data_IF_487243205958
#
_entry.id   IF_487243205958
#
_cell.length_a   1.000
_cell.length_b   1.000
_cell.length_c   1.000
_cell.angle_alpha   90.00
_cell.angle_beta   90.00
_cell.angle_gamma   90.00
#
_symmetry.space_group_name_H-M   'P 1'
#
loop_
_entity.id
_entity.type
_entity.pdbx_description
1 polymer ?
#
# COMPACT_ATOMS: atom_id res chain seq x y z
N UNK A 1 -25.70 -40.24 -35.37
CA UNK A 1 -25.92 -40.43 -34.34
C UNK A 1 -24.93 -39.07 -33.96
N UNK A 2 -25.19 -37.32 -33.85
CA UNK A 2 -24.17 -36.49 -33.72
C UNK A 2 -24.86 -35.65 -32.24
N UNK A 3 -23.84 -35.11 -31.63
CA UNK A 3 -24.22 -35.03 -30.34
C UNK A 3 -24.08 -33.32 -30.04
N UNK A 4 -24.58 -32.38 -30.54
CA UNK A 4 -24.68 -31.12 -30.02
C UNK A 4 -24.17 -31.24 -28.87
N UNK A 5 -22.47 -30.81 -28.65
CA UNK A 5 -22.34 -30.28 -27.66
C UNK A 5 -22.44 -28.66 -27.48
N UNK A 6 -23.42 -28.21 -26.90
CA UNK A 6 -24.06 -26.90 -26.76
C UNK A 6 -22.32 -26.32 -25.55
N UNK A 7 -21.78 -25.66 -26.11
CA UNK A 7 -20.42 -24.92 -25.63
C UNK A 7 -21.60 -23.97 -23.84
N UNK A 8 -21.34 -24.84 -22.53
CA UNK A 8 -21.61 -24.75 -21.26
C UNK A 8 -21.16 -23.60 -21.02
N UNK A 9 -21.75 -22.26 -20.77
CA UNK A 9 -21.30 -21.30 -20.24
C UNK A 9 -20.80 -21.47 -18.96
N UNK A 10 -19.34 -21.36 -19.08
CA UNK A 10 -18.69 -21.77 -17.81
C UNK A 10 -18.65 -20.42 -16.74
N UNK A 11 -19.93 -20.13 -16.26
CA UNK A 11 -19.70 -18.92 -15.08
C UNK A 11 -19.12 -19.05 -13.77
N UNK A 12 -18.54 -18.39 -13.68
CA UNK A 12 -17.85 -17.98 -12.65
C UNK A 12 -18.43 -18.07 -11.14
N UNK A 13 -18.17 -18.90 -10.61
CA UNK A 13 -19.13 -18.69 -9.14
C UNK A 13 -18.69 -17.46 -8.53
N UNK A 14 -20.24 -16.74 -7.82
CA UNK A 14 -19.79 -15.21 -7.68
C UNK A 14 -19.03 -15.12 -6.41
N UNK A 15 -17.92 -14.63 -7.21
CA UNK A 15 -16.67 -13.90 -6.30
C UNK A 15 -17.27 -12.65 -5.71
N UNK A 16 -17.96 -13.34 -4.06
CA UNK A 16 -18.44 -11.49 -3.66
C UNK A 16 -17.88 -12.00 -2.36
N UNK A 17 -16.23 -11.48 -2.07
CA UNK A 17 -16.19 -11.07 -0.67
C UNK A 17 -17.26 -10.80 0.29
N UNK A 18 -17.58 -9.53 -0.67
CA UNK A 18 -19.13 -8.63 0.56
C UNK A 18 -19.97 -9.85 1.17
N UNK A 19 -20.34 -10.69 0.57
CA UNK A 19 -21.22 -11.84 1.14
C UNK A 19 -20.78 -12.60 2.49
N UNK A 20 -19.18 -12.80 2.45
CA UNK A 20 -18.76 -13.53 3.30
C UNK A 20 -18.12 -12.69 4.69
N UNK A 21 -18.23 -11.39 4.08
CA UNK A 21 -17.66 -9.96 5.06
C UNK A 21 -18.48 -8.95 5.62
N UNK A 22 -19.42 -9.25 6.84
CA UNK A 22 -20.34 -8.40 7.28
C UNK A 22 -19.76 -7.25 7.42
N UNK A 23 -18.68 -6.91 8.16
CA UNK A 23 -17.79 -5.76 7.92
C UNK A 23 -15.94 -6.09 8.02
N UNK A 24 -15.93 -4.73 7.32
CA UNK A 24 -14.40 -4.85 6.65
C UNK A 24 -13.21 -5.38 7.91
N UNK A 25 -13.60 -5.38 8.93
CA UNK A 25 -12.77 -5.65 9.83
C UNK A 25 -12.65 -6.73 10.16
N UNK A 26 -13.36 -7.92 9.32
CA UNK A 26 -13.40 -9.46 9.49
C UNK A 26 -12.67 -9.68 8.83
N UNK A 27 -12.27 -8.84 8.01
CA UNK A 27 -10.72 -9.68 7.48
C UNK A 27 -9.45 -9.44 7.74
N UNK A 28 -9.36 -8.68 8.79
CA UNK A 28 -8.15 -8.88 10.18
C UNK A 28 -8.75 -9.66 11.35
N UNK A 29 -9.79 -10.35 11.51
CA UNK A 29 -10.47 -10.51 12.84
C UNK A 29 -9.57 -12.40 13.12
N UNK A 30 -9.58 -12.82 11.91
CA UNK A 30 -8.69 -14.97 12.02
C UNK A 30 -6.98 -13.97 12.66
N UNK A 31 -6.47 -13.32 11.57
CA UNK A 31 -5.31 -13.30 11.84
C UNK A 31 -4.95 -12.48 13.28
N UNK A 32 -5.32 -11.52 13.85
CA UNK A 32 -5.12 -10.84 15.15
C UNK A 32 -5.66 -11.77 16.45
N UNK A 33 -7.00 -12.55 16.14
CA UNK A 33 -7.28 -14.04 16.85
C UNK A 33 -6.21 -14.81 17.31
N UNK A 34 -5.40 -15.42 16.20
CA UNK A 34 -4.33 -16.63 15.86
C UNK A 34 -3.46 -15.82 16.59
N UNK A 35 -2.81 -14.65 15.99
CA UNK A 35 -1.56 -14.38 16.24
C UNK A 35 -1.47 -12.97 18.27
N UNK A 36 -2.44 -12.81 18.35
CA UNK A 36 -2.57 -11.68 19.32
C UNK A 36 -1.57 -10.83 18.83
N UNK A 37 -1.09 -9.97 18.40
CA UNK A 37 -0.32 -8.92 18.10
C UNK A 37 0.06 -7.79 19.42
N UNK A 38 0.98 -7.72 19.83
CA UNK A 38 1.04 -6.45 20.50
C UNK A 38 0.14 -5.14 20.14
N UNK A 39 0.71 -5.03 18.88
CA UNK A 39 0.75 -3.51 18.02
C UNK A 39 0.08 -4.18 16.16
N UNK A 40 -1.05 -3.54 15.79
CA UNK A 40 -1.39 -3.79 14.66
C UNK A 40 -0.69 -2.36 13.24
N UNK A 41 -0.34 -2.77 12.71
CA UNK A 41 0.15 -1.34 11.63
C UNK A 41 -0.17 -1.52 10.59
N UNK A 42 -0.77 -0.86 9.65
CA UNK A 42 -1.76 -0.39 8.43
C UNK A 42 -0.79 0.50 7.32
N UNK A 43 0.15 -0.34 6.31
CA UNK A 43 1.04 0.26 5.62
C UNK A 43 0.62 0.54 4.34
N UNK A 44 0.41 1.87 3.93
CA UNK A 44 -0.15 2.16 2.44
C UNK A 44 1.22 3.17 1.88
N UNK A 45 1.51 1.98 0.62
CA UNK A 45 2.39 2.35 -0.19
C UNK A 45 1.89 3.80 -1.29
N UNK A 46 2.41 4.47 -1.81
CA UNK A 46 2.03 5.73 -2.65
C UNK A 46 3.46 6.17 -3.01
N UNK A 47 3.43 6.03 -5.14
CA UNK A 47 3.89 6.91 -5.75
C UNK A 47 3.77 8.21 -5.15
N UNK A 48 5.21 8.59 -5.29
CA UNK A 48 5.23 10.42 -5.10
C UNK A 48 5.52 11.00 -6.06
N UNK A 49 4.56 11.22 -7.05
CA UNK A 49 4.76 11.55 -8.46
C UNK A 49 4.12 12.95 -8.40
N UNK A 50 3.68 14.27 -7.61
CA UNK A 50 2.89 14.77 -7.40
C UNK A 50 1.92 15.16 -6.46
N UNK A 51 0.97 15.88 -6.39
CA UNK A 51 -0.52 15.87 -5.51
C UNK A 51 -1.52 14.47 -6.07
N UNK A 52 -1.96 13.98 -4.66
CA UNK A 52 -2.22 12.83 -4.46
C UNK A 52 -3.92 13.10 -5.52
N UNK A 53 -4.46 12.39 -6.60
CA UNK A 53 -5.69 12.03 -6.85
C UNK A 53 -6.89 11.36 -5.77
N UNK A 54 -7.80 11.62 -6.15
CA UNK A 54 -8.97 11.39 -5.37
C UNK A 54 -8.72 9.86 -5.23
N UNK A 55 -8.42 8.89 -5.53
CA UNK A 55 -8.21 7.48 -5.41
C UNK A 55 -7.10 7.00 -4.21
N UNK A 56 -6.08 7.85 -4.51
CA UNK A 56 -4.79 7.63 -3.55
C UNK A 56 -5.17 8.34 -2.10
N UNK A 57 -5.70 9.05 -2.15
CA UNK A 57 -7.22 9.84 -0.59
C UNK A 57 -7.90 8.88 -0.25
N UNK A 58 -8.69 8.51 -0.90
CA UNK A 58 -9.52 7.32 -0.33
C UNK A 58 -8.80 5.82 0.22
N UNK A 59 -7.89 5.46 -0.58
CA UNK A 59 -6.70 4.24 0.02
C UNK A 59 -6.00 4.73 1.33
N UNK A 60 -5.80 5.79 1.20
CA UNK A 60 -4.38 6.35 3.01
C UNK A 60 -6.13 6.50 3.46
N UNK A 61 -7.38 7.19 3.60
CA UNK A 61 -8.59 7.79 4.51
C UNK A 61 -9.21 6.46 5.29
N UNK A 62 -9.11 5.49 4.42
CA UNK A 62 -9.37 4.02 4.21
C UNK A 62 -8.44 3.13 5.82
N UNK A 63 -7.37 3.39 5.30
CA UNK A 63 -6.66 2.79 6.12
C UNK A 63 -6.63 3.46 7.91
N UNK A 64 -6.24 4.81 7.78
CA UNK A 64 -6.63 5.65 9.34
C UNK A 64 -8.15 5.13 9.55
N UNK A 65 -9.24 4.92 8.81
CA UNK A 65 -10.76 4.22 9.06
C UNK A 65 -10.55 3.13 9.51
N UNK A 66 -10.01 2.02 9.19
CA UNK A 66 -9.53 0.64 9.84
C UNK A 66 -8.40 0.78 10.76
N UNK A 67 -7.54 1.17 11.01
CA UNK A 67 -6.71 1.19 12.25
C UNK A 67 -7.62 1.94 13.39
N UNK A 68 -8.62 2.72 13.27
CA UNK A 68 -9.55 3.29 14.28
C UNK A 68 -10.52 2.18 14.70
N UNK A 69 -11.19 1.89 13.39
CA UNK A 69 -12.19 0.39 14.13
C UNK A 69 -11.16 -0.94 14.34
N UNK A 70 -10.03 -1.01 13.94
CA UNK A 70 -9.29 -2.37 14.40
C UNK A 70 -8.61 -1.74 15.92
N UNK A 71 -8.68 -0.89 16.59
CA UNK A 71 -8.07 -0.72 17.93
C UNK A 71 -9.14 -0.45 18.36
N UNK A 72 -10.68 -0.31 18.28
CA UNK A 72 -11.94 -0.43 19.15
C UNK A 72 -11.91 -2.15 19.11
N UNK A 73 -12.07 -3.04 18.30
CA UNK A 73 -12.70 -4.04 18.06
C UNK A 73 -11.51 -4.80 18.46
N UNK A 74 -9.84 -4.60 18.54
CA UNK A 74 -9.59 -5.44 19.24
C UNK A 74 -8.57 -5.15 20.74
N UNK A 75 -9.24 -3.99 20.69
CA UNK A 75 -8.02 -3.28 22.13
C UNK A 75 -6.32 -3.58 22.16
N UNK A 76 -6.48 -3.62 20.44
CA UNK A 76 -4.71 -3.23 20.15
C UNK A 76 -3.83 -2.36 19.68
N UNK A 77 -3.03 -1.73 20.05
CA UNK A 77 -2.88 -0.42 19.08
C UNK A 77 -2.58 -0.19 18.02
N UNK A 78 -2.86 0.47 17.28
CA UNK A 78 -2.82 0.62 15.66
C UNK A 78 -1.78 1.95 15.35
N UNK A 79 -1.21 1.64 14.02
CA UNK A 79 -0.69 2.72 13.56
C UNK A 79 -0.60 2.44 12.18
N UNK A 80 -0.63 4.12 11.66
CA UNK A 80 -0.86 3.93 10.00
C UNK A 80 0.79 3.97 9.61
N UNK A 81 1.39 2.94 8.63
CA UNK A 81 2.90 3.37 7.75
C UNK A 81 2.33 4.12 6.44
N UNK A 82 2.93 5.21 6.22
CA UNK A 82 2.94 5.49 4.87
C UNK A 82 4.42 5.69 4.17
N UNK A 83 4.78 4.15 3.74
CA UNK A 83 5.67 4.19 2.18
C UNK A 83 5.38 5.04 1.11
N UNK A 84 6.26 6.58 1.21
CA UNK A 84 6.75 6.84 0.13
C UNK A 84 7.48 6.17 -1.05
N UNK A 85 6.65 5.94 -2.25
CA UNK A 85 7.32 5.08 -3.17
C UNK A 85 8.63 6.29 -4.43
N UNK A 86 9.50 6.70 -3.97
CA UNK A 86 10.81 7.95 -4.30
C UNK A 86 11.47 6.96 -5.72
N UNK A 87 10.93 6.07 -5.79
CA UNK A 87 11.22 5.08 -7.01
C UNK A 87 10.45 5.17 -7.99
N UNK A 88 9.61 5.93 -7.84
CA UNK A 88 8.59 6.78 -8.66
C UNK A 88 9.20 7.21 -10.15
N UNK A 89 8.99 6.69 -11.37
CA UNK A 89 9.59 7.39 -12.33
C UNK A 89 9.77 8.87 -12.55
N UNK A 90 10.42 9.69 -12.73
CA UNK A 90 10.38 11.09 -13.04
C UNK A 90 10.75 11.34 -14.34
N UNK A 91 11.95 11.34 -14.94
CA UNK A 91 11.99 11.32 -16.51
C UNK A 91 12.29 9.65 -17.10
N UNK A 92 11.64 9.90 -17.93
CA UNK A 92 11.56 8.59 -19.18
C UNK A 92 12.11 9.44 -20.74
N UNK A 93 13.12 8.39 -20.81
CA UNK A 93 14.17 8.45 -21.91
C UNK A 93 13.63 7.25 -22.61
N UNK A 94 13.42 7.52 -23.75
CA UNK A 94 13.19 5.66 -24.88
C UNK A 94 14.70 6.12 -26.05
N UNK A 95 14.82 4.79 -25.51
CA UNK A 95 15.73 4.51 -27.17
C UNK A 95 15.30 4.84 -27.99
N UNK A 96 16.18 5.38 -28.98
CA UNK A 96 16.06 5.82 -30.24
C UNK A 96 15.77 4.52 -31.06
N UNK A 97 16.14 3.63 -31.00
CA UNK A 97 16.98 1.77 -31.63
C UNK A 97 16.07 1.18 -31.57
N UNK A 98 15.53 0.85 -29.86
CA UNK A 98 15.17 -0.10 -29.10
C UNK A 98 13.73 0.06 -28.97
N UNK A 99 13.73 1.28 -28.55
CA UNK A 99 12.00 1.93 -27.81
C UNK A 99 12.65 1.69 -26.88
N UNK A 100 13.24 0.93 -25.91
CA UNK A 100 13.33 0.73 -24.25
C UNK A 100 13.43 1.77 -23.83
N UNK A 101 12.31 1.91 -22.76
CA UNK A 101 11.74 3.24 -21.69
C UNK A 101 12.99 2.38 -20.46
N UNK A 102 13.92 3.85 -20.37
CA UNK A 102 14.89 4.23 -19.59
C UNK A 102 14.14 5.20 -18.36
N UNK A 103 14.47 4.90 -17.07
CA UNK A 103 13.67 6.16 -16.03
C UNK A 103 14.97 6.33 -14.64
N UNK A 104 14.75 7.55 -14.57
CA UNK A 104 15.53 8.27 -13.83
C UNK A 104 14.20 8.36 -12.50
N UNK A 105 14.55 8.02 -11.30
CA UNK A 105 13.61 7.94 -10.55
C UNK A 105 13.49 9.46 -9.74
N UNK A 106 12.29 10.12 -9.18
CA UNK A 106 12.24 11.01 -7.54
C UNK A 106 13.35 11.20 -7.04
N UNK A 107 13.65 9.75 -6.68
CA UNK A 107 14.69 9.99 -5.33
C UNK A 107 16.11 10.97 -6.51
N UNK A 108 16.46 9.62 -7.24
CA UNK A 108 17.44 10.51 -8.18
C UNK A 108 17.65 11.52 -8.61
N UNK A 109 16.34 12.06 -9.08
CA UNK A 109 16.19 13.46 -9.49
C UNK A 109 16.31 14.89 -8.43
N UNK A 110 15.90 14.24 -7.19
CA UNK A 110 15.18 15.36 -6.21
C UNK A 110 16.13 15.00 -5.11
N UNK A 111 16.52 13.67 -4.64
CA UNK A 111 17.30 13.58 -3.81
C UNK A 111 16.31 13.33 -2.15
N UNK A 112 17.43 12.89 -1.50
CA UNK A 112 16.13 13.17 0.03
C UNK A 112 15.32 14.40 0.33
N UNK A 113 16.02 15.63 0.30
CA UNK A 113 15.25 16.72 1.25
C UNK A 113 14.27 16.85 -0.30
N UNK A 114 14.70 16.59 -1.63
CA UNK A 114 13.24 17.50 -2.27
C UNK A 114 12.26 16.22 -2.26
N UNK A 115 12.98 14.87 -1.83
CA UNK A 115 11.66 14.15 -1.44
C UNK A 115 10.67 14.88 -0.02
N UNK A 116 11.55 14.75 0.68
CA UNK A 116 10.53 15.19 1.94
C UNK A 116 9.87 16.91 1.67
N UNK A 117 10.22 17.48 0.83
CA UNK A 117 9.46 18.83 0.55
C UNK A 117 8.52 18.05 -0.12
N UNK A 118 8.25 17.62 -0.83
CA UNK A 118 7.01 16.60 -1.47
C UNK A 118 6.12 16.30 -0.61
N UNK A 119 6.50 14.93 0.51
CA UNK A 119 6.03 14.85 1.22
C UNK A 119 5.12 15.59 2.40
N UNK A 120 6.14 16.78 2.70
CA UNK A 120 5.53 17.88 3.14
C UNK A 120 3.98 18.81 2.44
N UNK A 121 4.96 19.02 1.48
CA UNK A 121 3.96 19.91 0.55
C UNK A 121 2.23 19.24 0.25
N UNK A 122 2.90 18.16 0.03
CA UNK A 122 1.33 17.20 -0.49
C UNK A 122 0.68 16.15 0.09
N UNK A 123 1.35 15.76 1.37
CA UNK A 123 0.69 14.60 2.05
C UNK A 123 0.58 15.26 3.57
N UNK A 124 1.60 15.78 4.09
CA UNK A 124 1.55 15.92 5.77
C UNK A 124 0.54 16.42 6.29
N UNK A 125 -0.52 17.73 5.70
CA UNK A 125 -1.23 18.30 6.28
C UNK A 125 -2.92 17.24 6.19
N UNK A 126 -2.60 16.71 5.28
CA UNK A 126 -4.03 15.65 5.17
C UNK A 126 -3.49 14.34 6.10
N UNK A 127 -2.58 14.22 6.46
CA UNK A 127 -2.03 13.16 7.16
C UNK A 127 -2.51 13.67 9.03
N UNK A 128 -1.96 14.79 8.73
CA UNK A 128 -2.18 15.20 10.34
C UNK A 128 -3.92 15.12 10.45
N UNK A 129 -4.71 16.30 9.50
CA UNK A 129 -6.46 15.98 9.62
C UNK A 129 -6.51 14.44 9.88
N UNK A 130 -6.28 13.38 9.37
CA UNK A 130 -6.82 12.17 9.40
C UNK A 130 -6.40 11.38 10.76
N UNK A 131 -4.66 12.00 10.95
CA UNK A 131 -4.60 11.35 12.38
C UNK A 131 -5.49 12.08 13.43
N UNK A 132 -5.53 13.55 13.42
CA UNK A 132 -6.71 13.48 14.03
C UNK A 132 -8.13 13.45 14.49
N UNK A 133 -8.41 13.39 13.56
CA UNK A 133 -10.22 12.50 13.19
C UNK A 133 -10.32 11.44 13.56
N UNK A 134 -8.83 10.54 13.65
CA UNK A 134 -9.26 9.08 13.81
C UNK A 134 -8.62 8.75 14.80
N UNK A 135 -7.60 9.67 15.79
CA UNK A 135 -6.35 9.70 16.88
C UNK A 135 -6.19 8.27 16.60
N UNK A 136 -5.39 8.73 15.11
CA UNK A 136 -4.28 7.29 14.86
C UNK A 136 -3.21 7.90 14.76
N UNK A 137 -2.29 7.42 14.97
CA UNK A 137 -0.79 7.96 15.09
C UNK A 137 -0.40 7.76 13.50
N UNK A 138 0.47 8.00 12.71
CA UNK A 138 1.15 7.96 11.56
C UNK A 138 2.54 8.21 11.20
N UNK A 139 3.52 6.76 11.08
CA UNK A 139 4.89 7.22 10.60
C UNK A 139 5.05 7.12 8.84
N UNK A 140 5.77 7.99 8.59
CA UNK A 140 6.05 7.95 7.27
C UNK A 140 7.54 7.54 6.75
N UNK A 141 8.18 6.57 5.80
CA UNK A 141 8.83 6.17 5.37
C UNK A 141 9.49 5.91 4.01
N UNK A 142 10.29 6.35 3.41
CA UNK A 142 10.88 6.44 1.60
C UNK A 142 11.03 5.11 1.46
N UNK A 143 10.69 4.76 0.39
CA UNK A 143 11.16 3.42 0.18
C UNK A 143 12.97 3.20 -0.64
N UNK A 144 13.56 4.27 -0.59
CA UNK A 144 14.76 4.61 -0.59
C UNK A 144 15.32 4.08 0.97
N UNK A 145 14.93 4.68 1.76
CA UNK A 145 15.36 4.45 3.53
C UNK A 145 14.82 3.07 3.85
N UNK A 146 13.78 2.20 3.32
CA UNK A 146 13.78 0.96 3.05
C UNK A 146 14.45 -0.18 2.80
N UNK A 147 14.79 0.44 1.59
CA UNK A 147 15.99 -0.27 1.12
C UNK A 147 17.27 -0.51 1.52
N UNK A 148 17.80 0.42 2.21
CA UNK A 148 18.78 0.95 2.94
C UNK A 148 19.18 0.21 4.61
N UNK A 149 18.16 -0.71 4.32
CA UNK A 149 17.88 -1.30 5.91
C UNK A 149 18.66 -2.94 5.32
N UNK A 150 19.27 -3.41 6.12
CA UNK A 150 19.62 -4.62 5.74
C UNK A 150 18.53 -5.35 5.77
N UNK A 151 17.39 -5.32 6.31
CA UNK A 151 16.26 -6.60 6.45
C UNK A 151 15.80 -6.33 5.29
N UNK A 152 16.03 -5.25 4.57
CA UNK A 152 14.74 -5.04 2.75
C UNK A 152 16.18 -6.24 2.54
N UNK A 153 16.91 -6.47 2.17
CA UNK A 153 17.61 -7.55 1.59
C UNK A 153 17.51 -8.69 2.11
N UNK A 154 17.71 -8.81 3.52
CA UNK A 154 17.23 -10.18 4.06
C UNK A 154 16.54 -11.15 4.04
N UNK A 155 15.15 -9.98 4.01
CA UNK A 155 13.69 -11.09 3.45
C UNK A 155 13.11 -10.71 2.06
N UNK A 156 14.25 -10.30 1.08
CA UNK A 156 14.20 -10.58 -0.33
C UNK A 156 14.84 -11.97 -0.39
N UNK A 157 15.75 -12.01 -0.02
CA UNK A 157 16.99 -13.22 0.27
C UNK A 157 15.78 -14.73 0.66
N UNK A 158 14.93 -14.59 1.23
CA UNK A 158 14.27 -15.49 2.14
C UNK A 158 13.05 -15.83 0.88
N UNK A 159 12.45 -14.87 0.92
CA UNK A 159 11.58 -15.41 -0.13
C UNK A 159 12.15 -15.94 -2.03
N UNK A 160 13.46 -16.45 -1.95
CA UNK A 160 14.28 -17.30 -3.05
C UNK A 160 14.21 -18.76 -2.29
N UNK A 161 14.26 -18.26 -1.06
CA UNK A 161 14.42 -20.13 -0.45
C UNK A 161 13.26 -20.68 -0.79
N UNK A 162 11.80 -20.55 -1.31
CA UNK A 162 10.92 -20.78 -1.11
C UNK A 162 10.46 -20.99 -2.79
N UNK A 163 11.25 -20.60 -3.56
CA UNK A 163 11.30 -20.49 -5.11
C UNK A 163 12.24 -21.86 -6.04
#
# INVERSE_FOLDING_TARGET
MSRNAKSGLLISPNSVLANALLRSIDLLRPRVLAARPSRIEFVVGTQINGAPHLGTNLVQTSAFLLAKIARREFSTDTVVRFSALDNAPHDVVLDPETHHAYQQTYYHALGKDGIGALIDRYYQEFFDSLSEATDTDYDVETYTDQQATPGFRAEFLRTLEHL
#
